data_IF_504565559608
#
_entry.id   IF_504565559608
#
_cell.length_a   1.000
_cell.length_b   1.000
_cell.length_c   1.000
_cell.angle_alpha   90.00
_cell.angle_beta   90.00
_cell.angle_gamma   90.00
#
_symmetry.space_group_name_H-M   'P 1'
#
loop_
_entity.id
_entity.type
_entity.pdbx_description
1 polymer ?
#
# COMPACT_ATOMS: atom_id res chain seq x y z
N UNK A 1 -22.46 15.76 -33.61
CA UNK A 1 -21.41 15.34 -33.28
C UNK A 1 -20.37 14.75 -34.17
N UNK A 2 -19.44 16.00 -34.58
CA UNK A 2 -18.60 15.66 -35.96
C UNK A 2 -17.09 14.71 -35.26
N UNK A 3 -17.00 13.38 -35.01
CA UNK A 3 -15.73 12.90 -34.99
C UNK A 3 -14.98 13.07 -35.02
N UNK A 4 -13.97 13.94 -34.99
CA UNK A 4 -12.44 14.36 -35.41
C UNK A 4 -11.55 12.81 -35.78
N UNK A 5 -11.44 12.67 -37.48
CA UNK A 5 -10.41 11.44 -37.73
C UNK A 5 -9.25 11.82 -37.80
N UNK A 6 -8.45 11.22 -37.20
CA UNK A 6 -7.13 11.41 -37.32
C UNK A 6 -6.48 10.03 -37.98
N UNK A 7 -5.19 10.52 -39.35
CA UNK A 7 -4.64 10.11 -40.17
C UNK A 7 -3.92 8.47 -38.88
N UNK A 8 -4.11 7.51 -39.79
CA UNK A 8 -3.08 6.23 -39.03
C UNK A 8 -1.91 6.79 -38.84
N UNK A 9 -0.75 6.39 -37.86
CA UNK A 9 0.39 6.11 -37.54
C UNK A 9 1.39 5.02 -38.76
N UNK A 10 2.11 5.57 -39.48
CA UNK A 10 3.02 4.77 -40.12
C UNK A 10 3.95 4.02 -39.54
N UNK A 11 3.80 2.87 -39.55
CA UNK A 11 4.54 1.42 -38.93
C UNK A 11 5.56 1.02 -39.59
N UNK A 12 5.97 1.27 -40.74
CA UNK A 12 6.66 0.60 -41.64
C UNK A 12 8.46 0.21 -40.94
N UNK A 13 8.85 1.39 -40.01
CA UNK A 13 9.80 1.54 -39.12
C UNK A 13 9.96 0.75 -38.12
N UNK A 14 8.94 0.41 -37.12
CA UNK A 14 8.87 0.08 -36.18
C UNK A 14 9.45 -1.33 -35.41
N UNK A 15 10.52 -0.99 -34.87
CA UNK A 15 11.34 -2.44 -34.22
C UNK A 15 10.24 -2.84 -32.92
N UNK A 16 10.00 -3.90 -33.11
CA UNK A 16 9.52 -5.10 -31.97
C UNK A 16 10.35 -5.60 -31.42
N UNK A 17 9.72 -6.05 -29.84
CA UNK A 17 10.83 -7.19 -29.35
C UNK A 17 9.84 -8.50 -28.35
N UNK A 18 9.92 -9.17 -27.69
CA UNK A 18 9.17 -10.19 -27.26
C UNK A 18 8.80 -9.53 -26.72
N UNK A 19 7.48 -10.06 -26.11
CA UNK A 19 6.79 -9.24 -24.74
C UNK A 19 7.19 -10.05 -23.63
N UNK A 20 7.46 -11.13 -23.72
CA UNK A 20 7.86 -12.28 -22.67
C UNK A 20 9.77 -11.90 -22.04
N UNK A 21 10.29 -11.03 -22.84
CA UNK A 21 11.51 -10.92 -22.60
C UNK A 21 11.43 -9.01 -21.75
N UNK A 22 10.62 -8.51 -21.70
CA UNK A 22 10.65 -7.15 -20.89
C UNK A 22 10.53 -7.05 -19.84
N UNK A 23 11.31 -6.68 -19.02
CA UNK A 23 11.81 -6.91 -17.62
C UNK A 23 10.53 -5.80 -17.32
N UNK A 24 9.30 -6.39 -16.25
CA UNK A 24 8.39 -5.69 -15.96
C UNK A 24 8.84 -5.05 -14.28
N UNK A 25 7.96 -4.34 -13.94
CA UNK A 25 8.79 -3.68 -12.29
C UNK A 25 7.59 -4.04 -11.91
N UNK A 26 6.47 -4.78 -12.31
CA UNK A 26 4.99 -5.29 -11.83
C UNK A 26 4.66 -6.55 -12.08
N UNK A 27 4.11 -7.62 -11.65
CA UNK A 27 4.11 -9.13 -11.90
C UNK A 27 2.66 -9.05 -11.97
N UNK A 28 2.45 -10.22 -12.30
CA UNK A 28 0.82 -10.39 -12.21
C UNK A 28 0.29 -11.07 -10.90
N UNK A 29 1.65 -11.93 -10.45
CA UNK A 29 1.16 -12.02 -8.72
C UNK A 29 1.16 -11.03 -7.91
N UNK A 30 1.47 -9.19 -8.50
CA UNK A 30 1.66 -8.34 -7.53
C UNK A 30 -0.08 -7.70 -7.51
N UNK A 31 -0.96 -8.44 -8.42
CA UNK A 31 -2.16 -7.93 -8.54
C UNK A 31 -2.68 -8.05 -7.53
N UNK A 32 -4.31 -7.14 -7.18
CA UNK A 32 -5.35 -7.03 -6.39
C UNK A 32 -6.24 -8.32 -6.71
N UNK A 33 -6.69 -8.95 -5.64
CA UNK A 33 -8.01 -9.37 -5.60
C UNK A 33 -9.46 -8.60 -5.36
N UNK A 34 -10.27 -8.89 -6.57
CA UNK A 34 -11.35 -8.24 -6.08
C UNK A 34 -11.62 -8.57 -4.77
N UNK A 35 -12.53 -7.61 -4.11
CA UNK A 35 -13.05 -7.84 -2.70
C UNK A 35 -14.60 -8.69 -2.84
N UNK A 36 -14.83 -9.66 -1.85
CA UNK A 36 -16.25 -10.12 -1.85
C UNK A 36 -16.94 -9.95 -0.46
N UNK A 37 -18.35 -9.40 -0.59
CA UNK A 37 -19.16 -9.12 0.60
C UNK A 37 -18.67 -10.75 1.33
N UNK A 38 -18.87 -10.27 2.48
CA UNK A 38 -18.75 -11.25 4.08
C UNK A 38 -17.08 -11.55 4.34
N UNK A 39 -16.86 -11.14 3.46
CA UNK A 39 -14.88 -10.97 3.62
C UNK A 39 -14.70 -10.71 5.43
N UNK A 40 -13.87 -11.47 5.62
CA UNK A 40 -12.85 -10.37 6.62
C UNK A 40 -11.89 -9.39 6.70
N UNK A 41 -11.53 -8.13 7.20
CA UNK A 41 -10.86 -7.08 6.76
C UNK A 41 -9.21 -7.92 6.80
N UNK A 42 -9.13 -9.64 7.41
CA UNK A 42 -7.68 -9.81 6.73
C UNK A 42 -7.89 -10.19 5.42
N UNK A 43 -8.75 -10.79 4.91
CA UNK A 43 -8.85 -11.06 3.07
C UNK A 43 -8.93 -10.06 2.29
N UNK A 44 -9.52 -8.56 3.21
CA UNK A 44 -9.26 -7.12 2.27
C UNK A 44 -7.91 -6.76 2.79
N UNK A 45 -6.73 -6.72 3.46
CA UNK A 45 -5.80 -6.65 3.88
C UNK A 45 -5.01 -7.54 3.10
N UNK A 46 -5.24 -9.21 2.85
CA UNK A 46 -4.32 -9.68 1.77
C UNK A 46 -4.91 -9.82 0.19
N UNK A 47 -5.85 -8.99 0.10
CA UNK A 47 -5.91 -8.86 -1.48
C UNK A 47 -5.61 -7.87 -2.27
N UNK A 48 -4.66 -6.68 -1.32
CA UNK A 48 -4.21 -5.39 -1.48
C UNK A 48 -3.46 -6.08 -2.36
N UNK A 49 -2.74 -5.35 -3.62
CA UNK A 49 -1.74 -5.23 -4.54
C UNK A 49 -0.35 -4.78 -4.12
N UNK A 50 0.97 -5.87 -4.00
CA UNK A 50 2.00 -6.09 -3.33
C UNK A 50 3.18 -4.82 -3.97
N UNK A 51 2.41 -3.75 -4.13
CA UNK A 51 3.60 -2.68 -4.38
C UNK A 51 2.84 -1.08 -4.05
N UNK A 52 4.02 -0.47 -3.81
CA UNK A 52 3.93 1.06 -3.66
C UNK A 52 3.47 1.17 -2.37
N UNK A 53 2.66 1.88 -1.92
CA UNK A 53 2.24 2.25 -0.56
C UNK A 53 1.85 0.45 0.19
N UNK A 54 1.01 0.11 -0.21
CA UNK A 54 1.02 -1.42 0.26
C UNK A 54 1.96 -1.77 0.70
N UNK A 55 3.52 -2.07 0.23
CA UNK A 55 3.91 -2.59 0.58
C UNK A 55 5.07 -1.82 1.90
N UNK A 56 4.91 -0.59 1.96
CA UNK A 56 5.21 1.00 2.97
C UNK A 56 4.05 0.19 4.14
N UNK A 57 2.98 0.01 3.96
CA UNK A 57 2.11 -0.50 5.23
C UNK A 57 2.16 -1.75 5.68
N UNK A 58 2.87 -2.73 4.90
CA UNK A 58 3.45 -4.24 5.57
C UNK A 58 4.34 -4.04 6.00
N UNK A 59 5.67 -3.23 5.31
CA UNK A 59 6.64 -2.89 6.37
C UNK A 59 6.60 -2.56 7.44
N UNK A 60 5.93 -1.16 7.62
CA UNK A 60 5.47 -0.68 9.40
C UNK A 60 4.49 -1.77 9.99
N UNK A 61 3.70 -2.49 9.72
CA UNK A 61 3.02 -2.85 10.27
C UNK A 61 4.22 -4.24 11.15
N UNK A 62 4.79 -4.85 9.89
CA UNK A 62 5.78 -5.83 10.54
C UNK A 62 6.83 -5.44 11.12
N UNK A 63 7.08 -3.67 11.15
CA UNK A 63 8.20 -3.54 11.70
C UNK A 63 8.31 -3.37 13.14
N UNK A 64 6.51 -2.78 13.53
CA UNK A 64 6.15 -2.36 14.99
C UNK A 64 6.06 -3.73 15.43
N UNK A 65 5.06 -4.72 14.97
CA UNK A 65 4.96 -6.21 15.59
C UNK A 65 6.42 -6.71 15.86
N UNK A 66 7.61 -6.67 15.03
CA UNK A 66 8.90 -7.31 15.28
C UNK A 66 9.63 -6.50 16.58
N UNK A 67 9.05 -5.35 16.24
CA UNK A 67 10.10 -4.42 17.65
C UNK A 67 9.21 -4.62 18.97
N UNK A 68 8.29 -4.95 19.01
CA UNK A 68 7.41 -5.31 19.89
C UNK A 68 7.58 -6.64 20.37
N UNK A 69 7.68 -7.23 20.08
CA UNK A 69 7.47 -8.81 19.74
C UNK A 69 9.12 -9.28 20.82
N UNK A 70 10.37 -8.26 20.40
CA UNK A 70 11.35 -8.21 20.54
C UNK A 70 11.58 -7.55 21.80
N UNK A 71 10.31 -6.80 22.47
CA UNK A 71 10.56 -6.02 23.72
C UNK A 71 10.98 -4.85 23.53
N UNK A 72 11.15 -4.12 22.30
CA UNK A 72 12.02 -2.98 21.72
C UNK A 72 10.91 -2.06 21.72
N UNK A 73 11.39 -0.63 22.47
CA UNK A 73 10.11 0.52 21.73
C UNK A 73 9.71 1.05 20.72
N UNK A 74 8.66 1.33 20.63
CA UNK A 74 8.21 2.08 19.42
C UNK A 74 7.50 3.02 19.35
N UNK A 75 8.35 4.44 18.85
CA UNK A 75 8.32 6.31 19.26
C UNK A 75 7.52 6.69 17.85
N UNK A 76 6.12 7.10 17.78
CA UNK A 76 5.39 7.65 16.88
C UNK A 76 6.07 9.02 16.88
N UNK A 77 6.61 9.75 15.97
CA UNK A 77 6.88 11.07 15.29
C UNK A 77 5.25 11.68 15.14
N UNK A 78 4.56 12.60 15.17
CA UNK A 78 3.12 13.04 14.20
C UNK A 78 3.09 14.08 14.95
N UNK A 79 2.57 15.29 13.95
CA UNK A 79 2.08 16.61 14.18
C UNK A 79 0.30 16.83 14.53
N UNK A 80 0.42 17.67 15.01
CA UNK A 80 -1.30 17.96 15.58
C UNK A 80 -2.14 17.40 14.20
N UNK A 81 -2.00 17.58 13.12
CA UNK A 81 -2.76 16.84 11.77
C UNK A 81 -3.61 15.37 12.17
N UNK A 82 -2.61 14.78 12.64
CA UNK A 82 -3.42 13.31 13.43
C UNK A 82 -4.57 13.31 14.22
N UNK A 83 -4.45 14.22 15.35
CA UNK A 83 -5.27 14.54 16.27
C UNK A 83 -6.07 15.32 15.95
N UNK A 84 -6.14 16.63 14.97
CA UNK A 84 -7.12 17.23 14.57
C UNK A 84 -8.47 16.60 13.47
N UNK A 85 -8.25 15.50 13.05
CA UNK A 85 -8.81 14.43 12.15
C UNK A 85 -9.35 13.41 12.88
N UNK A 86 -9.59 13.36 14.36
CA UNK A 86 -10.12 12.40 15.19
C UNK A 86 -9.26 10.96 14.72
N UNK A 87 -7.98 11.12 14.97
CA UNK A 87 -7.45 9.56 15.24
C UNK A 87 -6.81 9.43 16.92
N UNK A 88 -7.00 10.75 17.48
CA UNK A 88 -6.86 10.36 18.59
C UNK A 88 -6.93 9.21 19.16
N UNK A 89 -8.45 8.22 19.22
CA UNK A 89 -9.22 6.78 20.37
C UNK A 89 -8.53 6.10 19.47
N UNK A 90 -7.59 5.89 18.45
CA UNK A 90 -7.02 4.79 17.32
C UNK A 90 -5.48 4.59 18.44
N UNK A 91 -4.71 6.25 18.32
CA UNK A 91 -3.56 6.29 18.71
C UNK A 91 -3.58 5.44 20.32
N UNK A 92 -4.23 6.47 21.24
CA UNK A 92 -4.66 5.90 22.20
C UNK A 92 -4.96 4.09 22.49
N UNK A 93 -5.50 3.57 22.13
CA UNK A 93 -5.83 2.45 21.69
C UNK A 93 -4.57 1.26 21.63
N UNK A 94 -3.81 2.19 19.88
CA UNK A 94 -2.50 1.81 19.87
C UNK A 94 -1.45 2.03 21.16
N UNK A 95 -1.14 2.85 21.83
CA UNK A 95 -0.72 3.09 23.29
C UNK A 95 -0.87 1.76 24.50
N UNK A 96 -2.44 2.03 25.05
CA UNK A 96 -2.71 1.00 25.75
C UNK A 96 -2.55 -0.42 25.56
N UNK A 97 -2.37 -1.11 24.12
CA UNK A 97 -1.79 -2.32 23.64
C UNK A 97 -0.22 -2.44 23.56
N UNK A 98 0.34 -1.38 24.10
CA UNK A 98 1.84 -1.31 24.08
C UNK A 98 2.26 -1.52 22.80
N UNK A 99 1.39 -1.36 21.67
CA UNK A 99 1.90 -1.44 20.13
C UNK A 99 2.55 -0.06 20.17
N UNK A 100 2.36 1.26 20.23
CA UNK A 100 3.15 2.55 20.34
C UNK A 100 3.82 2.89 22.05
N UNK A 101 4.91 2.64 22.29
CA UNK A 101 5.27 3.28 23.70
C UNK A 101 5.55 5.03 23.78
N UNK A 102 5.53 5.60 22.90
CA UNK A 102 5.54 6.48 23.11
C UNK A 102 5.39 7.68 21.74
N UNK A 103 4.57 8.76 22.21
CA UNK A 103 4.37 9.66 21.09
C UNK A 103 5.68 10.91 21.01
N UNK A 104 6.24 11.31 19.75
CA UNK A 104 6.99 12.85 19.84
C UNK A 104 5.84 13.67 19.14
N UNK A 105 5.54 14.90 19.16
CA UNK A 105 4.97 16.02 18.91
C UNK A 105 5.64 16.80 18.79
#
# INVERSE_FOLDING_TARGET
MTVKRYEPLDAANVKTYPLASRPSKVRVDDAAAPWRPGGSFSAFLDGLPNHLAVQSLRAVAEAIHDARRKGKPVLLGMGAHVIKVGLSPILIDLVERGLVTAVAL
#
